data_IF_234050107844
#
_entry.id   IF_234050107844
#
_cell.length_a   1.000
_cell.length_b   1.000
_cell.length_c   1.000
_cell.angle_alpha   90.00
_cell.angle_beta   90.00
_cell.angle_gamma   90.00
#
_symmetry.space_group_name_H-M   'P 1'
#
loop_
_entity.id
_entity.type
_entity.pdbx_description
1 polymer ?
#
# COMPACT_ATOMS: atom_id res chain seq x y z
N UNK A 1 9.49 -10.12 8.46
CA UNK A 1 8.55 -10.71 7.56
C UNK A 1 7.39 -10.47 7.36
N UNK A 2 6.72 -8.83 6.94
CA UNK A 2 5.40 -8.78 6.60
C UNK A 2 4.99 -9.55 5.70
N UNK A 3 3.81 -10.19 6.36
CA UNK A 3 2.66 -10.75 5.68
C UNK A 3 2.21 -10.03 4.20
N UNK A 4 3.07 -10.54 2.63
CA UNK A 4 2.16 -9.72 1.42
C UNK A 4 0.62 -9.27 1.84
N UNK A 5 0.11 -10.34 2.62
CA UNK A 5 -1.43 -9.86 3.05
C UNK A 5 -1.64 -8.68 3.52
N UNK A 6 -1.70 -8.28 4.15
CA UNK A 6 -0.99 -7.09 4.93
C UNK A 6 -1.09 -5.55 3.92
N UNK A 7 0.15 -5.52 2.97
CA UNK A 7 0.16 -5.20 2.37
C UNK A 7 -0.92 -4.65 0.80
N UNK A 8 -1.52 -5.79 0.60
CA UNK A 8 -2.35 -6.27 -0.35
C UNK A 8 -4.24 -5.56 -0.27
N UNK A 9 -4.29 -5.80 1.21
CA UNK A 9 -5.76 -5.61 1.45
C UNK A 9 -5.67 -4.29 2.11
N UNK A 10 -4.85 -3.93 2.43
CA UNK A 10 -4.61 -2.27 2.38
C UNK A 10 -4.59 -1.40 1.04
N UNK A 11 -3.78 -1.94 0.18
CA UNK A 11 -3.48 -0.96 -0.88
C UNK A 11 -3.79 0.12 -1.57
N UNK A 12 -5.28 -0.17 -1.78
CA UNK A 12 -6.58 1.34 -1.86
C UNK A 12 -6.38 2.00 -1.11
N UNK A 13 -6.66 1.42 0.26
CA UNK A 13 -7.29 2.45 1.51
C UNK A 13 -6.17 3.35 2.06
N UNK A 14 -4.70 3.07 1.49
CA UNK A 14 -3.85 3.46 2.26
C UNK A 14 -3.11 5.28 1.18
N UNK A 15 -3.23 4.13 -0.41
CA UNK A 15 -3.19 4.56 -1.12
C UNK A 15 -4.38 5.99 -1.71
N UNK A 16 -5.43 5.45 -1.66
CA UNK A 16 -6.14 6.80 -2.20
C UNK A 16 -6.41 8.00 -1.23
N UNK A 17 -6.13 8.25 0.16
CA UNK A 17 -6.45 8.95 0.55
C UNK A 17 -4.54 9.91 0.31
N UNK A 18 -3.59 9.12 0.07
CA UNK A 18 -2.58 10.31 -0.47
C UNK A 18 -2.93 10.79 -1.45
N UNK A 19 -2.68 10.32 -2.86
CA UNK A 19 -2.72 10.15 -3.86
C UNK A 19 -3.94 10.76 -4.48
N UNK A 20 -4.99 10.87 -4.17
CA UNK A 20 -6.35 11.37 -5.00
C UNK A 20 -6.44 12.48 -3.71
N UNK A 21 -6.49 12.26 -2.42
CA UNK A 21 -7.06 13.46 -1.00
C UNK A 21 -5.49 14.66 -1.37
N UNK A 22 -4.87 14.15 -1.21
CA UNK A 22 -3.29 15.20 -0.64
C UNK A 22 -2.73 15.67 -2.05
N UNK A 23 -2.54 15.29 -2.75
CA UNK A 23 -1.58 14.77 -4.31
C UNK A 23 -2.84 14.70 -5.55
N UNK A 24 -3.89 14.89 -5.13
CA UNK A 24 -5.12 15.67 -6.59
C UNK A 24 -4.87 15.02 -7.95
N UNK A 25 -4.21 13.65 -7.37
CA UNK A 25 -4.20 12.77 -8.80
C UNK A 25 -5.80 12.36 -9.23
N UNK A 26 -6.10 12.00 -10.26
CA UNK A 26 -7.57 11.27 -10.97
C UNK A 26 -7.55 10.03 -10.23
N UNK A 27 -8.61 9.62 -9.78
CA UNK A 27 -9.10 8.35 -8.74
C UNK A 27 -9.07 7.18 -9.94
N UNK A 28 -8.86 6.89 -10.99
CA UNK A 28 -8.87 6.39 -12.31
C UNK A 28 -7.71 5.55 -13.03
N UNK A 29 -6.69 6.85 -12.67
CA UNK A 29 -5.51 6.56 -12.98
C UNK A 29 -4.62 6.08 -11.53
N UNK A 30 -5.25 6.49 -10.42
CA UNK A 30 -4.71 5.94 -9.66
C UNK A 30 -4.83 4.99 -8.83
N UNK A 31 -6.07 3.72 -9.23
CA UNK A 31 -6.57 2.70 -9.36
C UNK A 31 -6.12 1.60 -10.51
N UNK A 32 -5.78 1.89 -11.12
CA UNK A 32 -4.71 1.63 -12.93
C UNK A 32 -3.45 1.45 -12.13
N UNK A 33 -2.98 2.15 -11.51
CA UNK A 33 -1.56 2.15 -11.16
C UNK A 33 -1.82 0.85 -9.52
N UNK A 34 -2.09 1.26 -9.20
CA UNK A 34 -2.37 0.12 -7.59
C UNK A 34 -2.84 -1.15 -8.30
N UNK A 35 -3.29 -1.74 -9.58
CA UNK A 35 -3.71 -2.86 -9.99
C UNK A 35 -2.23 -3.17 -11.02
N UNK A 36 -1.76 -2.64 -11.28
CA UNK A 36 -0.45 -3.04 -11.62
C UNK A 36 0.59 -3.38 -10.75
N UNK A 37 0.84 -2.30 -9.79
CA UNK A 37 1.58 -2.52 -8.29
C UNK A 37 1.33 -4.46 -7.81
N UNK A 38 -0.28 -4.47 -7.80
CA UNK A 38 -0.71 -5.61 -7.09
C UNK A 38 -0.20 -6.94 -8.17
N UNK A 39 -0.13 -6.79 -9.56
CA UNK A 39 0.51 -7.81 -9.95
C UNK A 39 1.82 -8.06 -10.03
N UNK A 40 2.74 -6.89 -9.82
CA UNK A 40 3.97 -7.23 -9.68
C UNK A 40 4.62 -7.72 -8.28
N UNK A 41 3.71 -7.47 -7.83
CA UNK A 41 3.70 -8.26 -6.16
C UNK A 41 3.54 -9.48 -6.68
N UNK A 42 2.55 -9.77 -6.98
CA UNK A 42 2.12 -11.26 -6.98
C UNK A 42 3.18 -11.94 -8.54
N UNK A 43 3.81 -11.06 -8.80
CA UNK A 43 4.65 -11.97 -9.83
C UNK A 43 6.12 -12.40 -9.53
N UNK A 44 6.21 -12.12 -8.21
CA UNK A 44 7.68 -12.38 -7.34
C UNK A 44 9.19 -12.29 -7.84
N UNK A 45 9.23 -11.25 -8.85
CA UNK A 45 10.53 -10.87 -9.81
C UNK A 45 11.39 -10.49 -8.57
N UNK A 46 11.42 -9.65 -7.68
CA UNK A 46 11.62 -9.37 -6.57
C UNK A 46 11.39 -9.52 -5.22
N UNK A 47 12.01 -9.25 -4.24
CA UNK A 47 12.09 -9.62 -3.07
C UNK A 47 11.21 -7.97 -2.24
N UNK A 48 10.70 -7.63 -2.34
CA UNK A 48 9.92 -6.54 -1.98
C UNK A 48 9.93 -6.49 -0.10
N UNK A 49 10.89 -5.44 0.21
CA UNK A 49 10.62 -5.33 1.52
C UNK A 49 9.79 -3.90 1.71
N UNK A 50 9.37 -3.72 2.94
CA UNK A 50 8.38 -2.53 3.59
C UNK A 50 8.95 -2.51 5.02
N UNK A 51 9.00 -1.09 5.59
CA UNK A 51 9.63 -1.07 6.57
C UNK A 51 8.03 -0.61 7.63
N UNK A 52 7.91 -1.48 8.18
CA UNK A 52 6.35 -1.34 9.24
C UNK A 52 6.83 -0.77 10.78
N UNK A 53 6.74 -0.01 11.41
CA UNK A 53 6.87 0.75 12.72
C UNK A 53 5.86 0.38 13.36
N UNK A 54 5.89 -0.57 14.49
CA UNK A 54 4.76 -0.56 15.35
C UNK A 54 5.25 0.55 16.74
N UNK A 55 4.17 0.95 16.94
CA UNK A 55 4.49 1.64 18.21
C UNK A 55 3.44 1.17 19.10
N UNK A 56 3.77 1.09 20.84
CA UNK A 56 2.87 1.07 21.50
C UNK A 56 2.62 1.50 22.42
N UNK A 57 2.03 2.16 23.08
CA UNK A 57 1.40 3.36 23.99
C UNK A 57 1.05 2.80 25.34
N UNK A 58 1.39 2.88 26.72
CA UNK A 58 -0.03 2.54 27.63
C UNK A 58 0.12 3.69 28.38
N UNK A 59 -1.37 3.72 28.40
CA UNK A 59 -2.45 5.01 28.99
C UNK A 59 -2.32 5.20 30.24
N UNK A 60 -1.21 6.42 30.62
CA UNK A 60 -1.47 6.58 32.51
C UNK A 60 -2.74 6.11 32.85
#
# INVERSE_FOLDING_TARGET
MCNIAQLLEGLEAFSLKIFCGVLGMPMDEVLVMLAQIRQELYARKYHALFDFHVVYGQKP
#
